data_IF_018292706773
#
_entry.id   IF_018292706773
#
_cell.length_a   1.000
_cell.length_b   1.000
_cell.length_c   1.000
_cell.angle_alpha   90.00
_cell.angle_beta   90.00
_cell.angle_gamma   90.00
#
_symmetry.space_group_name_H-M   'P 1'
#
loop_
_entity.id
_entity.type
_entity.pdbx_description
1 polymer ?
#
# COMPACT_ATOMS: atom_id res chain seq x y z
N UNK A 1 -18.11 15.69 16.84
CA UNK A 1 -17.61 15.24 15.70
C UNK A 1 -17.84 14.21 14.62
N UNK A 2 -18.21 13.72 15.57
CA UNK A 2 -18.45 12.17 15.09
C UNK A 2 -19.44 11.97 14.05
N UNK A 3 -20.71 12.33 14.56
CA UNK A 3 -22.00 12.48 13.55
C UNK A 3 -21.67 12.48 12.03
N UNK A 4 -20.82 14.15 11.75
CA UNK A 4 -20.80 14.59 10.38
C UNK A 4 -19.57 13.88 9.56
N UNK A 5 -18.70 13.61 10.46
CA UNK A 5 -17.52 12.15 9.31
C UNK A 5 -18.74 11.02 8.55
N UNK A 6 -19.50 10.51 9.83
CA UNK A 6 -20.35 9.67 9.26
C UNK A 6 -21.26 10.11 8.39
N UNK A 7 -21.55 10.94 8.25
CA UNK A 7 -22.82 11.61 7.59
C UNK A 7 -22.17 11.65 6.03
N UNK A 8 -20.62 12.29 6.27
CA UNK A 8 -19.49 12.69 5.36
C UNK A 8 -19.32 11.77 4.04
N UNK A 9 -18.98 10.45 4.92
CA UNK A 9 -18.12 9.33 4.13
C UNK A 9 -19.86 8.47 3.62
N UNK A 10 -21.36 8.49 4.32
CA UNK A 10 -22.32 8.01 4.17
C UNK A 10 -22.48 8.78 2.86
N UNK A 11 -22.81 10.03 2.86
CA UNK A 11 -22.63 10.76 1.51
C UNK A 11 -21.96 11.06 0.47
N UNK A 12 -20.72 10.78 0.61
CA UNK A 12 -19.99 10.09 -0.58
C UNK A 12 -20.11 8.97 -0.96
N UNK A 13 -19.88 7.66 -0.22
CA UNK A 13 -20.16 6.00 -0.71
C UNK A 13 -21.67 6.43 -1.04
N UNK A 14 -22.72 7.16 -0.94
CA UNK A 14 -24.26 7.21 -1.68
C UNK A 14 -23.84 7.86 -2.86
N UNK A 15 -23.51 8.77 -2.78
CA UNK A 15 -23.14 9.55 -4.08
C UNK A 15 -22.32 9.13 -5.03
N UNK A 16 -21.42 8.20 -4.48
CA UNK A 16 -20.37 7.13 -6.06
C UNK A 16 -21.42 5.88 -5.88
N UNK A 17 -21.92 5.55 -5.02
CA UNK A 17 -23.02 4.12 -5.34
C UNK A 17 -23.95 4.68 -6.26
N UNK A 18 -24.78 5.89 -5.89
CA UNK A 18 -26.01 6.65 -6.58
C UNK A 18 -25.16 6.70 -8.12
N UNK A 19 -24.39 7.31 -8.68
CA UNK A 19 -23.55 7.64 -9.11
C UNK A 19 -23.73 5.79 -10.67
N UNK A 20 -22.61 4.63 -10.03
CA UNK A 20 -22.45 3.46 -10.58
C UNK A 20 -23.73 2.76 -10.75
N UNK A 21 -24.46 2.92 -9.94
CA UNK A 21 -25.93 2.01 -9.72
C UNK A 21 -26.72 1.93 -11.32
N UNK A 22 -27.13 3.27 -11.68
CA UNK A 22 -27.50 3.41 -13.61
C UNK A 22 -26.43 2.69 -14.24
N UNK A 23 -25.76 2.93 -14.17
CA UNK A 23 -24.08 2.31 -14.57
C UNK A 23 -24.41 1.07 -15.46
N UNK A 24 -24.61 0.60 -13.71
CA UNK A 24 -24.72 -1.10 -13.84
C UNK A 24 -26.05 -2.14 -14.40
N UNK A 25 -26.90 -0.75 -14.27
CA UNK A 25 -28.05 -1.39 -14.56
C UNK A 25 -28.54 -1.19 -16.62
N UNK A 26 -27.73 -0.26 -17.15
CA UNK A 26 -27.65 0.14 -18.52
C UNK A 26 -27.03 -0.60 -19.45
N UNK A 27 -26.02 -1.78 -18.75
CA UNK A 27 -24.78 -2.02 -19.62
C UNK A 27 -23.88 -0.86 -20.08
N UNK A 28 -23.92 0.23 -19.62
CA UNK A 28 -23.19 1.17 -20.49
C UNK A 28 -22.28 1.68 -19.53
N UNK A 29 -21.06 0.98 -19.32
CA UNK A 29 -20.12 2.28 -18.83
C UNK A 29 -20.21 3.41 -18.90
N UNK A 30 -20.80 4.49 -18.79
CA UNK A 30 -20.49 5.80 -19.18
C UNK A 30 -19.78 6.31 -18.40
N UNK A 31 -18.24 6.85 -18.96
CA UNK A 31 -17.71 7.76 -18.08
C UNK A 31 -18.07 9.14 -18.48
N UNK A 32 -19.04 9.54 -17.70
CA UNK A 32 -19.83 10.93 -17.64
C UNK A 32 -18.63 11.61 -16.94
N UNK A 33 -17.97 13.05 -17.28
CA UNK A 33 -17.25 13.72 -16.69
C UNK A 33 -18.07 14.21 -15.28
N UNK A 34 -18.05 13.85 -14.25
CA UNK A 34 -18.47 14.13 -12.88
C UNK A 34 -18.14 15.68 -13.12
N UNK A 35 -18.23 16.55 -11.85
CA UNK A 35 -17.53 17.76 -11.59
C UNK A 35 -16.31 17.50 -10.33
N UNK A 36 -15.41 17.35 -11.09
CA UNK A 36 -14.08 17.34 -9.94
C UNK A 36 -13.01 16.33 -10.86
N UNK A 37 -13.68 15.46 -12.30
CA UNK A 37 -12.69 14.72 -12.69
C UNK A 37 -12.36 15.57 -14.04
N UNK A 38 -10.92 15.82 -13.92
CA UNK A 38 -10.17 16.45 -15.46
C UNK A 38 -9.06 15.15 -15.75
N UNK A 39 -9.91 14.59 -16.81
CA UNK A 39 -8.53 13.60 -17.72
C UNK A 39 -8.48 14.53 -18.55
N UNK A 40 -6.57 13.91 -18.89
CA UNK A 40 -6.37 14.72 -20.41
C UNK A 40 -5.79 12.81 -21.13
N UNK A 41 -7.05 12.76 -22.21
CA UNK A 41 -7.36 11.55 -22.62
C UNK A 41 -6.03 11.74 -23.82
N UNK A 42 -5.46 10.63 -23.43
CA UNK A 42 -4.53 10.59 -24.78
C UNK A 42 -4.96 9.29 -26.08
N UNK A 43 -4.98 9.83 -27.09
CA UNK A 43 -4.89 8.71 -28.12
C UNK A 43 -3.73 7.58 -28.51
N UNK A 44 -3.24 6.87 -27.64
CA UNK A 44 -2.57 6.20 -27.65
C UNK A 44 -2.98 5.32 -27.99
N UNK A 45 -3.21 4.62 -29.36
CA UNK A 45 -3.68 3.65 -30.29
C UNK A 45 -1.94 2.17 -30.21
N UNK A 46 -2.78 1.34 -29.62
CA UNK A 46 -1.75 0.33 -29.58
C UNK A 46 -2.28 -0.80 -30.34
N UNK A 47 -1.30 -0.88 -31.44
CA UNK A 47 -1.69 -1.69 -31.96
C UNK A 47 -1.44 -3.73 -31.48
N UNK A 48 -2.34 -4.76 -32.31
CA UNK A 48 -1.91 -5.84 -31.27
C UNK A 48 -0.95 -6.58 -31.93
N UNK A 49 -0.03 -7.10 -31.32
CA UNK A 49 1.23 -7.64 -32.17
C UNK A 49 1.96 -8.64 -30.75
N UNK A 50 1.01 -10.20 -30.81
CA UNK A 50 0.78 -11.49 -30.33
C UNK A 50 2.55 -11.49 -30.52
N UNK A 51 2.98 -11.91 -29.67
CA UNK A 51 4.31 -12.46 -29.74
C UNK A 51 4.35 -14.05 -28.82
N UNK A 52 5.00 -15.02 -29.20
CA UNK A 52 4.67 -16.14 -28.31
C UNK A 52 6.19 -16.27 -27.68
N UNK A 53 6.96 -15.41 -27.96
CA UNK A 53 8.48 -15.16 -27.27
C UNK A 53 8.66 -15.69 -25.80
N UNK A 54 9.45 -16.57 -25.27
CA UNK A 54 9.26 -17.24 -24.14
C UNK A 54 9.62 -15.96 -23.06
N UNK A 55 10.15 -15.24 -23.09
CA UNK A 55 10.38 -13.98 -22.16
C UNK A 55 8.76 -13.09 -22.02
N UNK A 56 8.23 -13.15 -22.96
CA UNK A 56 6.51 -12.23 -22.93
C UNK A 56 5.79 -13.70 -22.09
N UNK A 57 5.92 -15.26 -21.93
CA UNK A 57 5.35 -16.08 -21.64
C UNK A 57 5.57 -16.26 -20.28
N UNK A 58 6.87 -16.14 -19.62
CA UNK A 58 7.14 -16.01 -18.57
C UNK A 58 6.94 -14.66 -17.69
N UNK A 59 6.71 -13.41 -18.26
CA UNK A 59 6.08 -12.14 -17.57
C UNK A 59 4.43 -12.15 -17.15
N UNK A 60 4.01 -12.97 -18.68
CA UNK A 60 2.56 -13.29 -18.38
C UNK A 60 2.10 -14.41 -16.70
N UNK A 61 2.74 -15.71 -17.02
CA UNK A 61 2.40 -16.46 -16.14
C UNK A 61 2.91 -16.00 -15.14
N UNK A 62 4.41 -15.56 -14.67
CA UNK A 62 4.36 -14.71 -13.49
C UNK A 62 3.85 -13.68 -12.55
N UNK A 63 2.60 -12.81 -13.92
CA UNK A 63 1.79 -12.05 -13.84
C UNK A 63 0.60 -12.81 -12.66
N UNK A 64 0.10 -13.35 -13.14
CA UNK A 64 -1.08 -14.81 -12.73
C UNK A 64 -0.64 -15.11 -11.58
N UNK A 65 0.98 -15.77 -11.18
CA UNK A 65 1.26 -16.07 -9.65
C UNK A 65 1.46 -14.96 -8.90
N UNK A 66 1.74 -13.49 -9.45
CA UNK A 66 1.57 -12.48 -8.20
C UNK A 66 0.30 -11.97 -8.16
N UNK A 67 -0.75 -12.07 -9.10
CA UNK A 67 -2.17 -11.88 -8.98
C UNK A 67 -2.86 -12.62 -8.10
N UNK A 68 -2.31 -14.29 -8.29
CA UNK A 68 -3.47 -14.99 -7.24
C UNK A 68 -2.90 -14.84 -5.69
N UNK A 69 -1.12 -14.19 -5.38
CA UNK A 69 -0.77 -14.15 -4.57
C UNK A 69 -1.45 -12.87 -3.80
N UNK A 70 -1.69 -11.85 -4.38
CA UNK A 70 -2.07 -10.43 -4.08
C UNK A 70 -3.75 -10.76 -3.57
N UNK A 71 -4.32 -12.10 -4.44
CA UNK A 71 -5.88 -12.22 -3.99
C UNK A 71 -5.96 -13.33 -2.71
N UNK A 72 -4.86 -13.91 -2.70
CA UNK A 72 -4.99 -14.53 -1.38
C UNK A 72 -4.64 -13.83 -0.44
N UNK A 73 -3.92 -13.07 -0.36
CA UNK A 73 -3.17 -11.90 0.76
C UNK A 73 -4.54 -11.21 1.27
N UNK A 74 -5.21 -10.79 -0.17
CA UNK A 74 -6.36 -9.75 0.35
C UNK A 74 -7.43 -10.32 1.09
N UNK A 75 -7.87 -11.64 0.61
CA UNK A 75 -8.53 -12.50 1.14
C UNK A 75 -8.16 -13.30 2.97
N UNK A 76 -7.13 -13.54 2.69
CA UNK A 76 -6.41 -13.34 4.48
C UNK A 76 -6.32 -12.12 5.23
N UNK A 77 -6.24 -11.05 4.76
CA UNK A 77 -6.44 -9.83 5.37
C UNK A 77 -7.47 -9.30 5.66
N UNK A 78 -8.76 -9.69 4.84
CA UNK A 78 -10.21 -8.97 5.28
C UNK A 78 -10.57 -10.66 6.70
N UNK A 79 -10.33 -11.63 6.46
CA UNK A 79 -10.84 -12.77 7.42
C UNK A 79 -10.03 -12.74 8.54
N UNK A 80 -9.18 -12.26 8.81
CA UNK A 80 -8.05 -11.95 9.50
C UNK A 80 -8.53 -10.65 10.55
N UNK A 81 -9.23 -9.84 9.82
CA UNK A 81 -10.40 -8.75 10.47
C UNK A 81 -11.08 -8.80 11.28
N UNK A 82 -11.76 -10.49 11.21
CA UNK A 82 -12.86 -10.89 11.64
C UNK A 82 -12.41 -10.92 13.12
N UNK A 83 -11.39 -11.86 13.28
CA UNK A 83 -11.25 -12.37 14.45
C UNK A 83 -10.92 -11.37 15.03
N UNK A 84 -11.00 -12.18 16.71
CA UNK A 84 -11.13 -11.13 18.05
C UNK A 84 -9.23 -11.07 17.94
N UNK A 85 -9.01 -9.33 18.29
CA UNK A 85 -7.64 -8.77 18.59
C UNK A 85 -7.23 -9.10 19.36
N UNK A 86 -6.57 -9.60 20.47
CA UNK A 86 -6.27 -10.15 21.79
C UNK A 86 -5.20 -8.71 22.26
N UNK A 87 -4.72 -7.74 21.50
CA UNK A 87 -3.93 -6.74 21.31
C UNK A 87 -4.44 -5.48 21.26
N UNK A 88 -3.98 -4.50 21.83
CA UNK A 88 -4.26 -3.12 22.42
C UNK A 88 -4.35 -2.75 20.57
N UNK A 89 -5.29 -2.41 19.94
CA UNK A 89 -5.32 -1.71 18.74
C UNK A 89 -4.64 -0.74 18.28
N UNK A 90 -3.43 -0.67 17.30
CA UNK A 90 -2.27 0.72 16.82
C UNK A 90 -3.65 1.63 16.39
N UNK A 91 -4.16 2.79 16.92
CA UNK A 91 -5.54 3.56 16.58
C UNK A 91 -4.67 3.84 15.42
N UNK A 92 -5.63 3.61 14.47
CA UNK A 92 -5.13 4.62 12.84
C UNK A 92 -5.44 5.62 13.27
N UNK A 93 -3.96 6.43 12.86
CA UNK A 93 -4.16 8.03 13.01
C UNK A 93 -4.58 8.69 11.81
N UNK A 94 -5.88 9.28 11.14
CA UNK A 94 -5.99 9.18 9.86
C UNK A 94 -5.45 10.29 9.30
N UNK A 95 -4.85 10.19 7.68
CA UNK A 95 -4.10 11.01 7.34
C UNK A 95 -5.16 12.28 6.94
N UNK A 96 -4.80 13.45 7.96
CA UNK A 96 -5.53 14.77 7.74
C UNK A 96 -5.16 15.59 7.42
N UNK A 97 -4.33 16.30 5.88
CA UNK A 97 -3.79 16.89 5.72
C UNK A 97 -3.72 18.30 6.33
N UNK A 98 -2.65 18.82 6.97
CA UNK A 98 -2.02 20.29 7.39
C UNK A 98 -2.94 20.03 8.92
N UNK A 99 -3.17 18.44 9.43
CA UNK A 99 -2.88 18.14 11.47
C UNK A 99 -2.04 16.68 11.00
N UNK A 100 -2.09 15.67 10.48
CA UNK A 100 -1.34 15.06 10.99
C UNK A 100 -0.45 14.48 9.92
N UNK A 101 -0.64 14.97 8.56
CA UNK A 101 0.72 15.03 7.21
C UNK A 101 0.70 16.51 6.67
N UNK A 102 2.17 16.79 6.81
CA UNK A 102 2.21 17.92 5.97
C UNK A 102 1.71 18.12 4.72
N UNK A 103 1.41 19.36 4.13
CA UNK A 103 1.39 19.10 2.46
C UNK A 103 2.37 18.84 1.56
N UNK A 104 3.21 19.25 1.80
CA UNK A 104 4.42 18.65 1.31
C UNK A 104 4.48 16.71 1.13
N UNK A 105 4.32 16.62 2.46
CA UNK A 105 4.28 15.03 2.32
C UNK A 105 2.89 14.37 1.38
N UNK A 106 1.70 14.89 1.89
CA UNK A 106 0.59 15.02 0.58
C UNK A 106 1.27 14.68 -0.69
N UNK A 107 1.65 15.58 -1.10
CA UNK A 107 1.98 15.91 -2.31
C UNK A 107 2.93 14.96 -2.85
N UNK A 108 3.93 14.20 -1.98
CA UNK A 108 4.90 13.25 -2.32
C UNK A 108 4.40 11.92 -2.53
N UNK A 109 3.29 11.86 -1.71
CA UNK A 109 2.49 10.52 -1.60
C UNK A 109 1.24 10.19 -2.88
N UNK A 110 0.46 11.83 -2.91
CA UNK A 110 -0.41 11.52 -4.32
C UNK A 110 0.97 11.46 -5.87
N UNK A 111 2.12 11.56 -5.57
CA UNK A 111 2.71 11.28 -6.76
C UNK A 111 3.11 9.99 -6.67
N UNK A 112 3.43 9.17 -5.63
CA UNK A 112 3.69 7.95 -5.44
C UNK A 112 2.54 7.09 -6.01
N UNK A 113 1.29 7.50 -5.64
CA UNK A 113 -0.15 6.61 -5.93
C UNK A 113 -0.16 7.05 -7.75
N UNK A 114 0.17 8.63 -8.39
CA UNK A 114 -0.09 8.45 -9.65
C UNK A 114 1.07 7.85 -10.31
N UNK A 115 2.29 7.58 -10.30
CA UNK A 115 3.13 6.31 -10.67
C UNK A 115 2.53 5.18 -10.73
N UNK A 116 2.25 4.85 -9.26
CA UNK A 116 2.10 3.63 -9.09
C UNK A 116 0.47 2.97 -10.29
N UNK A 117 -0.02 3.94 -10.00
CA UNK A 117 -1.53 3.94 -11.40
C UNK A 117 -1.20 3.69 -12.67
N UNK A 118 -0.26 4.25 -13.21
CA UNK A 118 1.00 4.20 -14.46
C UNK A 118 1.14 3.62 -14.83
N UNK A 119 1.84 2.76 -13.67
CA UNK A 119 2.47 1.40 -14.28
C UNK A 119 1.54 0.38 -14.31
N UNK A 120 0.48 0.56 -13.34
CA UNK A 120 -0.74 -0.45 -13.31
C UNK A 120 -1.29 -0.64 -14.36
N UNK A 121 -1.99 0.62 -15.27
CA UNK A 121 -2.46 1.06 -16.60
C UNK A 121 -1.29 0.13 -17.96
N UNK A 122 0.21 0.53 -17.58
CA UNK A 122 1.09 0.36 -18.49
C UNK A 122 0.87 -1.08 -18.88
N UNK A 123 0.71 -1.81 -17.04
CA UNK A 123 1.06 -3.26 -17.28
C UNK A 123 -0.03 -4.00 -18.27
N UNK A 124 -1.17 -3.16 -17.83
CA UNK A 124 -2.76 -3.87 -19.17
C UNK A 124 -2.66 -3.33 -20.32
N UNK A 125 -1.91 -2.14 -20.67
CA UNK A 125 -1.69 -1.85 -22.21
C UNK A 125 -0.77 -2.88 -23.04
N UNK A 126 0.55 -3.19 -22.20
CA UNK A 126 1.37 -3.91 -22.87
C UNK A 126 1.09 -5.71 -22.49
N UNK A 127 -0.03 -6.06 -21.95
CA UNK A 127 -0.25 -7.25 -21.85
C UNK A 127 -1.18 -7.58 -23.08
N UNK A 128 -2.35 -6.31 -23.52
CA UNK A 128 -3.11 -6.52 -24.42
C UNK A 128 -2.91 -6.72 -25.20
N UNK A 129 -1.52 -5.89 -26.05
CA UNK A 129 -1.10 -6.09 -27.39
C UNK A 129 -0.20 -7.48 -27.24
N UNK A 130 0.04 -7.81 -26.28
CA UNK A 130 1.29 -8.94 -26.55
C UNK A 130 0.65 -10.43 -26.38
N UNK A 131 -1.02 -10.08 -26.63
CA UNK A 131 -2.10 -10.91 -26.24
C UNK A 131 -3.16 -11.08 -27.62
N UNK A 132 -2.68 -10.08 -28.19
CA UNK A 132 -3.33 -9.81 -29.59
C UNK A 132 -4.49 -8.78 -29.58
N UNK A 133 -4.53 -8.33 -28.19
CA UNK A 133 -5.95 -7.48 -28.46
C UNK A 133 -5.34 -5.86 -28.24
N UNK A 134 -5.80 -5.17 -29.39
CA UNK A 134 -5.73 -3.89 -29.58
C UNK A 134 -6.43 -2.84 -28.63
N UNK A 135 -5.35 -1.67 -28.21
CA UNK A 135 -5.94 -1.11 -27.61
C UNK A 135 -6.30 0.67 -28.20
N UNK A 136 -7.46 1.04 -27.89
CA UNK A 136 -8.18 2.09 -28.24
C UNK A 136 -7.79 3.49 -28.12
N UNK A 137 -7.42 3.77 -26.68
CA UNK A 137 -7.24 4.84 -25.78
C UNK A 137 -6.18 4.38 -24.07
N UNK A 138 -5.69 5.48 -24.19
CA UNK A 138 -4.96 5.51 -22.77
C UNK A 138 -4.92 6.44 -22.13
N UNK A 139 -4.63 7.03 -21.03
CA UNK A 139 -5.29 8.29 -20.03
C UNK A 139 -4.47 8.66 -18.98
N UNK A 140 -3.86 10.28 -18.20
CA UNK A 140 -3.45 10.18 -17.41
C UNK A 140 -4.80 11.32 -16.86
N UNK A 141 -4.89 11.81 -15.27
CA UNK A 141 -5.61 12.67 -15.54
C UNK A 141 -5.91 13.07 -13.38
N UNK A 142 -7.00 13.81 -13.19
CA UNK A 142 -7.10 13.73 -11.70
C UNK A 142 -8.62 14.19 -11.78
N UNK A 143 -8.86 13.19 -10.64
CA UNK A 143 -10.37 13.13 -10.63
C UNK A 143 -10.11 13.51 -8.88
N UNK A 144 -10.47 14.79 -8.60
CA UNK A 144 -10.28 16.07 -7.38
C UNK A 144 -8.85 16.18 -7.54
N UNK A 145 -7.68 15.87 -6.37
CA UNK A 145 -6.51 15.52 -5.93
C UNK A 145 -6.33 14.35 -6.10
N UNK A 146 -6.73 13.41 -6.38
CA UNK A 146 -6.22 11.98 -7.08
C UNK A 146 -5.88 11.72 -8.03
N UNK A 147 -4.51 11.02 -8.06
CA UNK A 147 -4.07 11.01 -9.40
C UNK A 147 -4.68 9.67 -10.00
N UNK A 148 -5.30 9.75 -11.74
CA UNK A 148 -5.83 8.68 -12.44
C UNK A 148 -5.15 8.31 -13.67
N UNK A 149 -5.24 7.51 -13.47
CA UNK A 149 -4.97 6.30 -15.17
C UNK A 149 -5.75 5.99 -15.45
N UNK A 150 -6.06 5.46 -17.13
CA UNK A 150 -6.58 4.34 -17.90
C UNK A 150 -5.91 3.66 -18.97
N UNK A 151 -6.70 2.73 -19.34
CA UNK A 151 -5.96 1.61 -20.74
C UNK A 151 -7.52 1.05 -21.29
N UNK A 152 -7.75 1.28 -22.06
CA UNK A 152 -9.22 0.90 -23.19
C UNK A 152 -8.43 0.15 -23.86
N UNK A 153 -8.77 -1.41 -23.90
CA UNK A 153 -8.15 -2.31 -24.47
C UNK A 153 -9.35 -2.21 -25.83
N UNK A 154 -9.57 -3.02 -27.03
CA UNK A 154 -10.85 -3.05 -27.93
C UNK A 154 -11.92 -4.47 -26.97
N UNK A 155 -13.07 -4.03 -26.72
CA UNK A 155 -13.77 -5.12 -26.51
C UNK A 155 -14.11 -5.66 -26.62
N UNK A 156 -14.29 -5.59 -28.55
CA UNK A 156 -14.69 -6.96 -29.36
C UNK A 156 -13.44 -8.12 -28.97
N UNK A 157 -12.51 -7.40 -29.25
CA UNK A 157 -11.67 -8.22 -29.61
C UNK A 157 -10.84 -8.67 -28.32
N UNK A 158 -11.44 -8.35 -27.06
CA UNK A 158 -11.08 -8.68 -25.90
C UNK A 158 -11.77 -9.58 -25.47
N UNK A 159 -13.25 -9.75 -25.52
CA UNK A 159 -14.25 -10.39 -25.36
C UNK A 159 -14.31 -12.04 -26.07
N UNK A 160 -13.82 -11.52 -27.40
CA UNK A 160 -13.50 -12.80 -28.55
C UNK A 160 -12.14 -13.85 -28.14
N UNK A 161 -11.10 -13.07 -27.48
CA UNK A 161 -10.12 -13.75 -26.95
C UNK A 161 -10.34 -14.43 -26.38
N UNK A 162 -9.86 -15.86 -26.22
CA UNK A 162 -9.65 -16.80 -24.94
C UNK A 162 -9.46 -16.46 -23.84
N UNK A 163 -9.99 -17.24 -22.81
CA UNK A 163 -10.27 -16.78 -21.16
C UNK A 163 -8.74 -16.87 -20.14
N UNK A 164 -8.23 -17.37 -21.03
CA UNK A 164 -6.80 -17.24 -20.28
C UNK A 164 -5.84 -16.02 -20.71
N UNK A 165 -6.27 -15.57 -22.06
CA UNK A 165 -6.01 -14.71 -22.72
C UNK A 165 -6.20 -13.11 -21.81
N UNK A 166 -7.58 -13.10 -21.24
CA UNK A 166 -8.10 -12.31 -21.15
C UNK A 166 -8.20 -12.39 -19.20
N UNK A 167 -7.63 -12.83 -18.51
CA UNK A 167 -7.29 -13.34 -17.25
C UNK A 167 -6.15 -12.84 -17.09
N UNK A 168 -5.23 -13.12 -18.17
CA UNK A 168 -4.00 -12.43 -18.37
C UNK A 168 -3.56 -11.11 -18.59
N UNK A 169 -4.45 -10.33 -19.42
CA UNK A 169 -4.44 -8.94 -19.41
C UNK A 169 -4.92 -8.47 -18.27
N UNK A 170 -5.61 -9.22 -17.38
CA UNK A 170 -6.49 -8.60 -16.51
C UNK A 170 -5.77 -8.60 -14.83
N UNK A 171 -5.04 -9.46 -14.99
CA UNK A 171 -3.77 -10.08 -13.99
C UNK A 171 -2.32 -8.91 -13.57
N UNK A 172 -2.28 -8.30 -15.24
CA UNK A 172 -1.21 -7.74 -15.58
C UNK A 172 -1.04 -6.61 -14.39
N UNK A 173 -1.97 -5.93 -14.34
CA UNK A 173 -1.86 -4.31 -13.48
C UNK A 173 -1.69 -4.83 -12.00
N UNK A 174 -2.29 -5.41 -11.37
CA UNK A 174 -2.40 -5.93 -10.35
C UNK A 174 -1.08 -6.64 -9.96
N UNK A 175 -0.37 -7.27 -10.79
CA UNK A 175 1.03 -8.34 -10.55
C UNK A 175 2.05 -7.72 -10.46
N UNK A 176 1.63 -6.25 -11.79
CA UNK A 176 2.86 -5.19 -11.69
C UNK A 176 3.24 -4.55 -10.15
N UNK A 177 2.00 -4.17 -9.50
CA UNK A 177 2.19 -3.51 -8.58
C UNK A 177 2.59 -4.49 -7.22
N UNK A 178 2.05 -5.61 -7.34
CA UNK A 178 2.95 -6.69 -6.25
C UNK A 178 4.27 -6.54 -6.48
N UNK A 179 4.64 -6.72 -7.73
CA UNK A 179 5.98 -7.19 -7.98
C UNK A 179 6.94 -5.61 -7.59
N UNK A 180 6.50 -4.71 -7.40
CA UNK A 180 6.69 -3.57 -7.22
C UNK A 180 6.93 -3.69 -5.89
N UNK A 181 5.24 -3.62 -5.00
CA UNK A 181 5.70 -4.12 -3.44
C UNK A 181 6.39 -5.08 -2.92
N UNK A 182 6.85 -6.47 -3.71
CA UNK A 182 8.18 -6.93 -3.32
C UNK A 182 9.36 -6.91 -3.49
N UNK A 183 9.64 -5.76 -4.11
CA UNK A 183 11.02 -5.34 -5.05
C UNK A 183 11.06 -3.69 -3.81
N UNK A 184 10.12 -3.48 -3.77
CA UNK A 184 10.57 -2.43 -2.41
C UNK A 184 10.47 -2.84 -1.10
N UNK A 185 9.89 -4.05 -1.26
CA UNK A 185 9.99 -4.68 0.45
C UNK A 185 11.78 -5.44 0.89
N UNK A 186 12.02 -5.80 -0.29
CA UNK A 186 13.77 -5.99 -0.07
C UNK A 186 14.71 -5.22 -0.44
N UNK A 187 14.64 -4.18 -0.61
CA UNK A 187 15.68 -2.94 -0.52
C UNK A 187 15.33 -2.52 0.56
N UNK A 188 13.89 -2.25 1.24
CA UNK A 188 13.90 -1.87 2.60
C UNK A 188 14.53 -2.79 3.45
N UNK A 189 14.56 -4.14 3.73
CA UNK A 189 14.68 -5.22 4.35
C UNK A 189 16.75 -5.45 4.03
N UNK A 190 17.33 -4.97 2.86
CA UNK A 190 18.70 -4.75 2.85
C UNK A 190 19.06 -3.62 3.47
N UNK A 191 18.32 -2.38 3.65
CA UNK A 191 18.52 -1.16 3.91
C UNK A 191 18.61 -0.81 5.14
N UNK A 192 17.12 -1.32 5.74
CA UNK A 192 17.02 -0.64 6.91
C UNK A 192 16.77 -2.34 8.07
N UNK A 193 17.71 -2.03 9.03
CA UNK A 193 18.09 -3.33 10.00
C UNK A 193 17.63 -3.19 11.40
N UNK A 194 16.92 -4.02 11.83
CA UNK A 194 16.19 -3.82 13.29
C UNK A 194 16.96 -3.00 13.87
N UNK A 195 16.61 -2.39 15.22
CA UNK A 195 17.55 -1.75 15.71
C UNK A 195 16.93 -0.03 16.30
N UNK A 196 17.52 0.40 17.28
CA UNK A 196 17.01 1.45 17.55
C UNK A 196 18.12 2.74 17.78
N UNK A 197 18.05 3.60 16.44
CA UNK A 197 18.77 4.61 16.07
C UNK A 197 18.55 6.02 16.64
N UNK A 198 19.51 6.14 16.99
CA UNK A 198 19.28 7.89 18.13
C UNK A 198 19.47 8.58 16.93
N UNK A 199 19.01 9.61 16.65
CA UNK A 199 18.54 10.89 15.95
C UNK A 199 18.45 12.38 16.44
N UNK A 200 18.48 12.20 17.94
CA UNK A 200 18.37 13.24 18.23
C UNK A 200 18.59 12.98 20.05
N UNK A 201 19.15 14.39 21.04
CA UNK A 201 18.59 13.81 22.33
C UNK A 201 18.58 15.18 22.40
N UNK A 202 17.85 15.11 23.75
CA UNK A 202 17.25 16.51 24.62
C UNK A 202 17.58 16.41 25.43
N UNK A 203 17.99 18.17 25.26
CA UNK A 203 19.27 19.05 26.17
C UNK A 203 18.92 19.05 27.66
N UNK A 204 20.27 18.42 28.48
CA UNK A 204 19.38 18.65 29.89
C UNK A 204 18.54 17.31 30.12
N UNK A 205 18.66 16.24 29.15
CA UNK A 205 17.95 15.11 29.80
C UNK A 205 19.04 13.95 30.22
N UNK A 206 17.96 12.77 31.11
CA UNK A 206 18.39 11.74 31.33
C UNK A 206 19.72 11.29 30.65
N UNK A 207 19.24 11.05 29.41
CA UNK A 207 20.27 10.87 27.82
C UNK A 207 21.69 11.73 27.66
N UNK A 208 20.96 13.13 27.72
CA UNK A 208 22.18 13.92 27.44
C UNK A 208 23.03 13.94 28.49
N UNK A 209 22.96 13.79 30.24
CA UNK A 209 23.43 13.53 30.97
C UNK A 209 24.43 12.59 31.64
N UNK A 210 24.06 11.63 30.67
CA UNK A 210 24.95 10.33 30.60
C UNK A 210 25.84 10.40 29.42
N UNK A 211 25.53 11.03 28.68
CA UNK A 211 26.24 11.16 27.54
C UNK A 211 25.85 10.71 26.26
N UNK A 212 24.60 9.99 26.09
CA UNK A 212 24.23 9.82 24.73
C UNK A 212 24.22 10.84 23.51
N UNK A 213 24.35 10.17 22.53
CA UNK A 213 24.67 11.28 21.70
C UNK A 213 23.96 10.39 19.75
N UNK A 214 23.47 12.08 19.43
CA UNK A 214 23.16 11.47 18.09
C UNK A 214 24.04 10.63 17.04
N UNK A 215 23.31 9.55 16.34
CA UNK A 215 24.28 8.83 15.65
C UNK A 215 24.50 7.35 16.23
N UNK A 216 24.37 7.55 17.78
CA UNK A 216 23.82 6.18 18.30
C UNK A 216 22.91 5.49 18.19
N UNK A 217 23.79 4.04 18.31
CA UNK A 217 22.51 3.00 18.10
C UNK A 217 22.39 2.09 19.43
N UNK A 218 21.23 2.11 20.26
CA UNK A 218 21.41 1.13 21.34
C UNK A 218 20.95 -0.49 21.07
N UNK A 219 21.78 -0.94 21.79
CA UNK A 219 21.83 -1.99 21.56
C UNK A 219 21.25 -3.04 22.36
N UNK A 220 21.17 -3.18 23.61
CA UNK A 220 20.76 -3.47 24.87
C UNK A 220 20.18 -2.99 26.05
N UNK A 221 19.63 -2.83 26.30
CA UNK A 221 19.11 -2.37 28.28
C UNK A 221 19.14 -3.53 29.44
N UNK A 222 19.87 -3.31 30.71
CA UNK A 222 20.25 -4.06 31.61
C UNK A 222 20.15 -5.74 30.59
N UNK A 223 21.40 -5.97 29.79
CA UNK A 223 21.69 -6.86 29.37
C UNK A 223 20.81 -7.54 28.35
N UNK A 224 19.14 -6.82 28.19
CA UNK A 224 18.03 -7.37 27.28
C UNK A 224 18.39 -6.84 25.94
N UNK A 225 18.28 -7.28 24.48
CA UNK A 225 18.47 -6.53 23.43
C UNK A 225 17.21 -5.62 23.09
N UNK A 226 17.24 -4.60 22.56
CA UNK A 226 16.58 -3.76 22.40
C UNK A 226 16.56 -3.60 20.80
N UNK A 227 15.07 -4.09 20.25
CA UNK A 227 15.22 -4.36 18.59
C UNK A 227 14.05 -3.39 18.15
N UNK A 228 13.07 -2.86 19.01
CA UNK A 228 11.96 -2.46 18.69
C UNK A 228 11.27 -1.11 20.30
N UNK A 229 10.73 -0.25 19.23
CA UNK A 229 9.85 0.98 20.60
C UNK A 229 9.50 0.08 21.39
N UNK A 230 8.56 -0.49 21.20
CA UNK A 230 7.77 -1.43 22.26
C UNK A 230 8.57 -2.02 23.74
N UNK A 231 9.46 -2.33 23.14
CA UNK A 231 10.85 -3.41 24.14
C UNK A 231 11.70 -2.28 25.00
N UNK A 232 11.89 -0.86 23.95
CA UNK A 232 12.44 0.79 24.23
C UNK A 232 11.96 0.83 25.27
N UNK A 233 10.37 1.13 25.16
CA UNK A 233 9.40 1.94 25.93
C UNK A 233 9.59 1.09 27.35
N UNK A 234 9.13 -0.19 26.87
CA UNK A 234 9.20 -1.14 28.21
C UNK A 234 10.02 -0.95 29.11
N UNK A 235 11.49 -0.76 28.46
CA UNK A 235 12.87 -1.10 29.32
C UNK A 235 12.68 0.53 30.37
N UNK A 236 12.86 1.21 29.33
CA UNK A 236 12.83 2.74 30.29
C UNK A 236 11.37 3.01 31.42
N UNK A 237 10.42 2.45 31.01
CA UNK A 237 9.15 2.88 31.73
C UNK A 237 9.54 1.85 33.33
N UNK A 238 9.91 0.68 33.26
CA UNK A 238 10.03 -0.12 34.53
C UNK A 238 10.72 -0.30 34.61
N UNK A 239 11.77 0.32 34.50
CA UNK A 239 13.44 0.66 35.57
C UNK A 239 13.90 1.65 36.23
N UNK A 240 14.23 1.52 37.14
CA UNK A 240 14.84 2.84 38.00
C UNK A 240 16.58 3.23 37.23
N UNK A 241 17.05 2.65 36.60
CA UNK A 241 18.45 2.88 36.58
C UNK A 241 18.57 1.67 35.45
N UNK A 242 19.36 2.44 34.09
CA UNK A 242 19.53 1.43 33.20
C UNK A 242 21.06 1.36 32.52
N UNK A 243 21.52 0.11 32.84
CA UNK A 243 22.65 -0.39 32.50
C UNK A 243 22.16 -0.45 30.68
N UNK A 244 23.12 0.44 29.96
CA UNK A 244 22.45 1.15 28.39
C UNK A 244 23.79 0.47 27.31
N UNK A 245 23.80 -0.84 27.04
CA UNK A 245 24.72 -0.63 25.84
C UNK A 245 24.73 0.14 24.83
N UNK A 246 25.36 0.94 23.92
CA UNK A 246 25.42 1.67 22.67
C UNK A 246 26.75 1.63 22.08
N UNK A 247 26.19 1.80 20.85
CA UNK A 247 27.29 1.43 19.24
C UNK A 247 27.62 3.01 18.68
N UNK A 248 28.87 3.33 19.02
CA UNK A 248 29.10 4.87 18.57
C UNK A 248 29.85 4.82 17.76
N UNK A 249 30.11 4.86 16.39
CA UNK A 249 30.97 4.81 15.51
C UNK A 249 30.79 3.00 15.55
N UNK A 250 32.26 2.67 15.58
CA UNK A 250 32.61 1.15 15.41
C UNK A 250 32.60 0.07 17.05
N UNK A 251 32.45 1.41 18.04
CA UNK A 251 32.64 1.19 19.55
C UNK A 251 31.64 0.82 20.26
N UNK A 252 31.46 -0.36 20.96
CA UNK A 252 30.52 -0.52 22.00
C UNK A 252 31.00 0.12 23.14
N UNK A 253 30.21 1.16 24.02
CA UNK A 253 30.14 1.85 25.08
C UNK A 253 28.89 1.51 25.83
N UNK A 254 29.00 1.47 27.43
CA UNK A 254 28.41 1.09 28.23
C UNK A 254 28.18 2.21 29.29
N UNK A 255 26.82 2.76 29.13
CA UNK A 255 26.38 3.85 30.26
C UNK A 255 25.47 3.88 30.86
N UNK A 256 25.22 4.22 32.15
CA UNK A 256 24.33 3.87 33.40
C UNK A 256 23.55 5.28 33.16
N UNK A 257 22.38 5.55 33.02
CA UNK A 257 21.16 6.46 33.05
C UNK A 257 20.00 6.21 33.56
N UNK A 258 19.70 7.12 34.49
CA UNK A 258 18.47 7.09 35.40
C UNK A 258 17.39 8.36 35.00
N UNK A 259 16.20 7.38 34.37
CA UNK A 259 14.96 8.07 33.69
C UNK A 259 14.14 8.50 34.24
N UNK A 260 13.76 10.06 33.98
CA UNK A 260 12.92 10.82 34.69
C UNK A 260 11.68 10.76 33.61
N UNK A 261 10.97 10.47 35.26
CA UNK A 261 9.02 9.79 34.60
C UNK A 261 9.12 9.34 34.00
N UNK A 262 9.87 8.06 33.58
CA UNK A 262 9.74 7.00 32.74
C UNK A 262 10.24 7.33 31.17
N UNK A 263 10.78 9.00 31.11
CA UNK A 263 11.45 8.87 29.98
C UNK A 263 13.25 8.68 29.85
N UNK A 264 13.29 8.92 28.79
CA UNK A 264 15.25 9.13 28.81
C UNK A 264 15.94 10.07 28.07
N UNK A 265 14.85 10.94 27.48
CA UNK A 265 15.36 12.05 26.59
C UNK A 265 15.81 12.29 25.10
N UNK A 266 15.92 10.60 24.44
CA UNK A 266 16.03 10.43 22.97
C UNK A 266 14.78 10.62 21.73
N UNK A 267 15.02 11.11 20.85
CA UNK A 267 14.58 11.03 19.62
C UNK A 267 15.13 9.85 18.98
N UNK A 268 14.47 8.71 18.19
CA UNK A 268 15.13 7.74 18.19
C UNK A 268 14.04 7.03 16.32
N UNK A 269 14.76 6.42 15.34
CA UNK A 269 14.44 5.90 14.53
C UNK A 269 14.29 3.99 15.07
N UNK A 270 13.02 3.55 14.50
CA UNK A 270 12.59 2.15 14.89
C UNK A 270 13.86 0.95 13.67
N UNK A 271 15.19 1.68 13.60
CA UNK A 271 15.43 0.78 12.34
C UNK A 271 17.06 1.61 12.27
N UNK A 272 18.06 0.81 11.84
CA UNK A 272 19.51 1.24 11.72
C UNK A 272 19.62 1.67 10.21
N UNK A 273 20.13 2.46 9.60
CA UNK A 273 19.85 2.61 8.11
C UNK A 273 21.58 1.92 8.18
N UNK A 274 21.61 1.29 6.68
CA UNK A 274 22.78 0.28 6.35
C UNK A 274 23.47 1.36 5.09
N UNK A 275 24.57 1.29 5.10
CA UNK A 275 25.24 1.78 3.81
C UNK A 275 24.45 1.71 2.29
N UNK A 276 24.12 2.86 1.44
CA UNK A 276 24.39 3.99 1.41
C UNK A 276 23.55 4.84 2.76
N UNK A 277 22.37 4.48 3.14
CA UNK A 277 21.15 5.10 3.42
C UNK A 277 22.18 6.06 4.99
N UNK A 278 22.89 5.22 5.65
CA UNK A 278 23.64 5.67 6.71
C UNK A 278 24.58 6.92 6.57
N UNK A 279 24.75 7.45 5.54
CA UNK A 279 26.08 8.74 4.74
C UNK A 279 24.59 9.80 4.82
N UNK A 280 23.40 9.77 4.57
CA UNK A 280 22.71 10.86 4.11
C UNK A 280 22.83 11.44 4.96
N UNK A 281 22.23 12.66 5.04
CA UNK A 281 21.83 13.90 6.09
C UNK A 281 20.34 13.06 6.28
N UNK A 282 20.11 13.43 7.89
CA UNK A 282 18.95 13.11 8.60
C UNK A 282 17.93 13.31 7.90
N UNK A 283 17.23 14.73 7.54
CA UNK A 283 15.94 14.66 6.69
C UNK A 283 16.17 14.09 5.40
N UNK A 284 17.55 14.14 4.60
CA UNK A 284 17.28 13.18 3.71
C UNK A 284 16.88 11.47 3.57
N UNK A 285 17.27 10.53 4.68
CA UNK A 285 17.27 9.53 4.82
C UNK A 285 15.84 9.41 5.53
N UNK A 286 14.85 10.39 6.09
CA UNK A 286 13.66 10.07 6.54
C UNK A 286 12.75 10.61 5.19
N UNK A 287 13.14 11.26 4.26
CA UNK A 287 12.40 10.94 3.11
C UNK A 287 12.52 9.67 2.16
N UNK A 288 14.03 9.34 2.05
CA UNK A 288 13.85 8.52 1.05
C UNK A 288 13.59 7.18 1.76
N UNK A 289 13.75 6.74 3.11
CA UNK A 289 12.81 5.91 4.08
C UNK A 289 10.89 5.77 4.01
N UNK A 290 10.79 7.19 4.14
CA UNK A 290 9.22 7.55 3.87
C UNK A 290 8.25 7.22 2.59
N UNK A 291 9.38 7.43 2.07
CA UNK A 291 9.06 6.96 0.21
C UNK A 291 8.98 5.68 -0.38
N UNK A 292 9.96 5.27 0.11
CA UNK A 292 9.99 3.54 0.22
C UNK A 292 9.07 3.18 1.01
N UNK A 293 8.65 3.31 2.34
CA UNK A 293 7.19 2.49 3.05
C UNK A 293 6.25 2.94 2.40
N UNK A 294 5.92 4.31 1.75
CA UNK A 294 4.80 4.56 1.17
C UNK A 294 4.57 3.90 0.13
N UNK A 295 5.64 3.95 -0.72
CA UNK A 295 5.92 2.75 -2.12
C UNK A 295 5.56 1.73 -1.81
N UNK A 296 6.08 1.35 -1.01
CA UNK A 296 5.83 -0.19 -0.50
C UNK A 296 4.02 -0.54 -0.12
N UNK A 297 3.72 -0.18 0.27
CA UNK A 297 2.33 0.20 1.25
C UNK A 297 1.23 0.34 -0.18
N UNK A 298 1.44 1.36 -0.79
CA UNK A 298 0.53 1.88 -1.50
C UNK A 298 0.36 0.83 -2.58
N UNK A 299 1.61 0.18 -3.36
CA UNK A 299 1.55 -0.65 -3.95
C UNK A 299 1.14 -2.12 -3.79
N UNK A 300 1.51 -2.74 -2.90
CA UNK A 300 0.99 -3.90 -2.17
C UNK A 300 -0.35 -3.31 -1.78
N UNK A 301 -1.45 -2.04 -1.21
CA UNK A 301 -2.71 -1.90 -1.36
C UNK A 301 -3.54 -1.99 -2.59
N UNK A 302 -2.41 -1.53 -3.60
CA UNK A 302 -3.30 -1.80 -5.01
C UNK A 302 -3.09 -2.96 -5.89
N UNK A 303 -2.41 -3.79 -5.73
CA UNK A 303 -2.00 -5.21 -5.88
C UNK A 303 -3.33 -5.69 -5.34
N UNK A 304 -3.51 -5.46 -3.66
CA UNK A 304 -4.54 -6.54 -3.20
C UNK A 304 -5.95 -6.18 -3.26
N UNK A 305 -6.05 -4.63 -3.70
CA UNK A 305 -7.35 -4.43 -3.56
C UNK A 305 -8.36 -4.66 -5.30
N UNK A 306 -7.16 -4.38 -6.36
CA UNK A 306 -7.49 -5.03 -7.84
C UNK A 306 -7.69 -6.40 -7.98
N UNK A 307 -6.68 -7.49 -7.03
CA UNK A 307 -6.86 -8.50 -7.20
C UNK A 307 -8.05 -9.01 -6.84
N UNK A 308 -8.86 -8.70 -5.43
CA UNK A 308 -9.80 -9.16 -4.96
C UNK A 308 -10.47 -8.95 -5.81
N UNK A 309 -12.02 -9.77 -5.54
CA UNK A 309 -13.14 -10.43 -6.47
C UNK A 309 -14.24 -8.90 -6.36
N UNK A 310 -13.84 -7.87 -6.39
CA UNK A 310 -14.80 -6.39 -6.33
C UNK A 310 -15.40 -6.68 -7.71
N UNK A 311 -16.41 -5.64 -7.77
CA UNK A 311 -17.33 -5.75 -8.98
C UNK A 311 -16.75 -4.73 -9.97
N UNK A 312 -15.92 -3.60 -9.31
CA UNK A 312 -14.51 -2.91 -9.84
C UNK A 312 -13.61 -2.82 -9.85
N UNK A 313 -13.22 -4.34 -9.60
CA UNK A 313 -11.31 -4.50 -9.75
C UNK A 313 -11.37 -5.35 -10.53
N UNK A 314 -10.03 -5.92 -11.31
CA UNK A 314 -9.66 -6.42 -12.04
C UNK A 314 -9.90 -8.07 -11.93
N UNK A 315 -9.83 -8.51 -10.55
CA UNK A 315 -10.71 -9.42 -9.68
C UNK A 315 -11.97 -9.66 -9.77
N UNK A 316 -12.84 -8.76 -10.05
CA UNK A 316 -14.04 -8.94 -10.09
C UNK A 316 -14.48 -9.20 -12.33
N UNK A 317 -13.46 -8.45 -13.02
CA UNK A 317 -13.56 -8.93 -14.10
C UNK A 317 -13.12 -10.02 -14.56
N UNK A 318 -12.13 -11.06 -14.09
CA UNK A 318 -11.69 -12.40 -14.22
C UNK A 318 -13.33 -13.27 -13.54
N UNK A 319 -13.75 -12.89 -12.49
CA UNK A 319 -15.03 -13.89 -11.98
C UNK A 319 -15.83 -13.71 -12.92
N UNK A 320 -16.41 -12.83 -13.39
CA UNK A 320 -17.30 -12.20 -14.74
C UNK A 320 -17.02 -13.09 -15.50
N UNK A 321 -15.79 -13.39 -16.51
CA UNK A 321 -15.44 -13.21 -17.52
C UNK A 321 -15.23 -15.53 -17.47
N UNK A 322 -14.92 -15.51 -16.19
CA UNK A 322 -14.85 -16.93 -15.64
C UNK A 322 -16.52 -17.14 -15.70
N UNK A 323 -17.52 -16.65 -15.05
CA UNK A 323 -18.98 -17.39 -14.98
C UNK A 323 -19.57 -17.17 -16.40
N UNK A 324 -19.11 -16.43 -16.93
CA UNK A 324 -19.76 -15.90 -18.47
C UNK A 324 -19.69 -17.00 -19.77
N UNK A 325 -18.00 -17.77 -19.48
CA UNK A 325 -17.65 -18.58 -20.05
C UNK A 325 -18.19 -20.27 -19.50
N UNK A 326 -18.40 -20.46 -18.25
CA UNK A 326 -19.07 -21.61 -17.73
C UNK A 326 -19.95 -20.79 -16.83
N UNK A 327 -21.02 -21.05 -18.22
CA UNK A 327 -22.54 -20.44 -17.45
C UNK A 327 -22.66 -21.29 -16.43
N UNK A 328 -22.65 -22.81 -15.98
CA UNK A 328 -23.38 -23.30 -14.68
C UNK A 328 -22.65 -22.38 -13.20
N UNK A 329 -21.50 -21.53 -13.40
CA UNK A 329 -20.29 -20.82 -12.39
C UNK A 329 -21.37 -19.48 -12.37
N UNK A 330 -22.23 -18.80 -12.94
CA UNK A 330 -22.18 -17.35 -13.31
C UNK A 330 -23.45 -16.85 -11.93
N UNK A 331 -24.22 -18.18 -11.19
CA UNK A 331 -24.58 -17.43 -9.89
C UNK A 331 -23.51 -17.34 -8.51
N UNK A 332 -22.46 -18.14 -8.79
CA UNK A 332 -21.74 -18.30 -8.21
C UNK A 332 -20.53 -17.15 -7.93
N UNK A 333 -19.80 -16.82 -9.34
CA UNK A 333 -19.34 -15.74 -9.51
C UNK A 333 -19.81 -14.24 -8.76
N UNK A 334 -21.43 -14.29 -8.88
CA UNK A 334 -22.00 -13.11 -8.37
C UNK A 334 -21.68 -13.56 -7.06
N UNK A 335 -22.21 -14.56 -6.10
CA UNK A 335 -22.12 -14.32 -4.74
C UNK A 335 -20.69 -14.58 -4.19
N UNK A 336 -19.88 -14.62 -4.72
CA UNK A 336 -18.37 -14.64 -4.36
C UNK A 336 -17.83 -13.05 -3.99
N UNK A 337 -18.28 -12.46 -5.47
CA UNK A 337 -17.95 -10.69 -5.55
C UNK A 337 -19.15 -10.04 -4.33
N UNK A 338 -20.51 -10.20 -3.91
CA UNK A 338 -20.84 -9.95 -3.36
C UNK A 338 -20.54 -10.32 -1.83
N UNK A 339 -20.11 -11.80 -1.58
CA UNK A 339 -19.25 -11.93 -0.36
C UNK A 339 -17.77 -11.16 0.11
N UNK A 340 -17.00 -10.54 -0.65
CA UNK A 340 -16.02 -9.96 -0.94
C UNK A 340 -16.26 -8.35 -0.59
N UNK A 341 -17.59 -7.85 -1.17
CA UNK A 341 -17.99 -6.46 -1.01
C UNK A 341 -18.66 -6.74 0.83
N UNK A 342 -19.14 -7.48 1.26
CA UNK A 342 -19.27 -7.75 2.16
C UNK A 342 -18.21 -7.75 3.11
N UNK A 343 -17.24 -8.60 3.09
CA UNK A 343 -15.90 -8.29 4.00
C UNK A 343 -15.18 -7.47 3.88
N UNK A 344 -15.09 -6.71 2.72
CA UNK A 344 -14.72 -5.25 2.86
C UNK A 344 -14.92 -4.48 3.92
N UNK A 345 -16.37 -4.08 3.72
CA UNK A 345 -17.31 -3.21 4.11
C UNK A 345 -17.07 -3.54 5.85
N UNK A 346 -17.14 -4.83 6.72
CA UNK A 346 -16.53 -5.36 7.39
C UNK A 346 -15.72 -5.03 8.30
N UNK A 347 -14.45 -5.27 7.25
CA UNK A 347 -13.06 -4.44 7.42
C UNK A 347 -12.82 -2.91 8.07
N UNK A 348 -13.67 -2.22 7.16
CA UNK A 348 -14.05 -0.75 7.16
C UNK A 348 -14.61 -0.37 8.43
N UNK A 349 -15.77 -1.22 8.73
CA UNK A 349 -16.50 -0.58 9.97
C UNK A 349 -15.63 -1.08 11.08
N UNK A 350 -14.62 -1.95 11.28
CA UNK A 350 -13.60 -2.74 12.15
C UNK A 350 -12.90 -1.55 12.07
N UNK A 351 -11.99 -1.00 11.49
CA UNK A 351 -11.27 0.04 11.29
C UNK A 351 -11.85 0.83 11.83
N UNK A 352 -12.68 2.06 11.91
CA UNK A 352 -13.54 2.89 11.93
C UNK A 352 -13.54 2.42 13.71
N UNK A 353 -14.41 1.52 14.36
CA UNK A 353 -14.99 1.00 15.48
C UNK A 353 -13.42 1.10 16.53
N UNK A 354 -12.33 0.96 16.37
CA UNK A 354 -10.79 0.94 16.64
C UNK A 354 -10.46 2.59 17.06
N UNK A 355 -11.35 3.79 16.53
CA UNK A 355 -10.82 4.75 16.60
C UNK A 355 -11.99 5.79 17.71
N UNK A 356 -12.75 5.06 18.46
CA UNK A 356 -13.42 5.66 19.31
C UNK A 356 -13.27 5.04 20.65
#
# INVERSE_FOLDING_TARGET
MEASGFAMLSVLIASILAYFIPAIRNGKRVFSPMPGIIALRLEIRGNANATDNIYTKVVLNASLVFFLIAMFMGYYLLISNLLPKTQKSVTLVPLLPGITISFSRLLSILWIIGLSIVIHEYMHYWSSIKQGVSVKSAGIGWAFVFPIAFVEPDENELLRAPLLKRIRIYAAGPAANMFLALLTYLIIWNLLKPGIFVIDVVEGSPAWNCGIMKGDVILSINDIEVKSLYKLKELISNNEVLKIKILRGNKVIEIIAKPEKGKLGIIVLPFVPAWPLSSLPLEMLQAVVSSLVWLNGINLGLAVINALPLFISDGGRVLTDVGQEFKKFEKVTLVVQALTVFLVAQALIGSIRSLG
#
